data_IF_209238482543
#
_entry.id   IF_209238482543
#
_cell.length_a   1.000
_cell.length_b   1.000
_cell.length_c   1.000
_cell.angle_alpha   90.00
_cell.angle_beta   90.00
_cell.angle_gamma   90.00
#
_symmetry.space_group_name_H-M   'P 1'
#
loop_
_entity.id
_entity.type
_entity.pdbx_description
1 polymer ?
#
# COMPACT_ATOMS: atom_id res chain seq x y z
N UNK A 1 -8.74 14.21 -7.98
CA UNK A 1 -8.81 13.44 -8.90
C UNK A 1 -7.03 12.90 -9.43
N UNK A 2 -6.24 11.97 -9.11
CA UNK A 2 -4.74 11.41 -9.40
C UNK A 2 -5.59 10.16 -9.84
N UNK A 3 -5.23 9.89 -11.25
CA UNK A 3 -5.26 8.81 -12.07
C UNK A 3 -4.10 7.82 -12.15
N UNK A 4 -3.84 6.69 -12.21
CA UNK A 4 -3.46 5.52 -11.52
C UNK A 4 -1.87 5.12 -11.48
N UNK A 5 -2.01 4.44 -10.30
CA UNK A 5 -0.68 4.00 -9.59
C UNK A 5 -0.84 2.09 -10.17
N UNK A 6 -0.27 1.84 -11.54
CA UNK A 6 0.54 0.35 -11.88
C UNK A 6 -0.45 -0.70 -11.91
N UNK A 7 -1.74 -0.88 -12.65
CA UNK A 7 -1.84 -2.05 -13.47
C UNK A 7 -0.92 -2.69 -14.23
N UNK A 8 0.39 -2.21 -14.14
CA UNK A 8 1.64 -2.72 -15.09
C UNK A 8 2.27 -3.57 -14.10
N UNK A 9 2.17 -3.73 -12.83
CA UNK A 9 3.07 -4.81 -11.94
C UNK A 9 3.00 -6.19 -11.82
N UNK A 10 1.62 -6.68 -12.23
CA UNK A 10 1.75 -8.29 -11.76
C UNK A 10 2.29 -8.84 -12.61
N UNK A 11 3.18 -8.92 -13.58
CA UNK A 11 4.06 -9.64 -14.14
C UNK A 11 5.19 -9.85 -13.29
N UNK A 12 5.81 -8.78 -12.56
CA UNK A 12 7.06 -8.81 -12.11
C UNK A 12 6.76 -9.13 -10.49
N UNK A 13 5.58 -9.21 -10.02
CA UNK A 13 5.36 -9.64 -8.79
C UNK A 13 5.29 -11.19 -8.35
N UNK A 14 4.80 -12.05 -9.65
CA UNK A 14 5.19 -13.57 -9.61
C UNK A 14 6.66 -14.00 -9.52
N UNK A 15 8.23 -12.55 -10.19
CA UNK A 15 8.92 -13.17 -9.65
C UNK A 15 9.85 -12.70 -8.48
N UNK A 16 9.14 -11.64 -7.73
CA UNK A 16 9.40 -10.84 -6.15
C UNK A 16 9.00 -11.64 -5.57
N UNK A 17 7.34 -12.87 -5.39
CA UNK A 17 6.80 -13.65 -4.58
C UNK A 17 7.52 -14.99 -3.68
N UNK A 18 8.94 -14.90 -4.62
CA UNK A 18 10.09 -16.07 -4.79
C UNK A 18 11.02 -15.39 -3.28
N UNK A 19 11.23 -14.28 -3.09
CA UNK A 19 11.90 -13.28 -2.42
C UNK A 19 11.86 -12.42 -1.31
N UNK A 20 10.41 -12.48 -1.18
CA UNK A 20 10.06 -11.72 0.07
C UNK A 20 10.06 -12.70 1.24
N UNK A 21 9.52 -13.29 1.44
CA UNK A 21 9.50 -14.46 2.25
C UNK A 21 10.41 -14.89 3.33
N UNK A 22 11.34 -13.82 3.42
CA UNK A 22 12.42 -13.68 4.47
C UNK A 22 12.76 -12.17 5.14
N UNK A 23 12.43 -11.03 5.29
CA UNK A 23 12.07 -10.05 5.81
C UNK A 23 11.40 -9.73 7.05
N UNK A 24 11.84 -9.89 8.29
CA UNK A 24 10.97 -10.25 9.24
C UNK A 24 10.62 -8.66 9.99
N UNK A 25 9.84 -8.76 10.61
CA UNK A 25 9.62 -7.86 11.67
C UNK A 25 10.16 -6.98 12.21
N UNK A 26 9.93 -4.96 12.39
CA UNK A 26 9.79 -4.03 12.63
C UNK A 26 8.96 -3.86 12.81
N UNK A 27 7.90 -2.85 13.95
CA UNK A 27 6.26 -2.74 13.56
C UNK A 27 6.54 -1.33 13.46
N UNK A 28 6.69 -0.86 12.17
CA UNK A 28 6.18 0.02 11.08
C UNK A 28 5.55 -0.26 10.07
N UNK A 29 5.16 0.31 9.51
CA UNK A 29 4.32 -0.17 8.27
C UNK A 29 5.17 -0.78 7.22
N UNK A 30 5.40 -1.82 6.28
CA UNK A 30 6.35 -1.88 5.23
C UNK A 30 6.59 -1.27 4.46
N UNK A 31 7.77 -1.13 3.86
CA UNK A 31 8.59 0.01 3.19
C UNK A 31 7.17 0.29 1.98
N UNK A 32 6.53 -0.70 1.42
CA UNK A 32 4.96 -0.20 0.00
C UNK A 32 3.86 -0.65 0.89
N UNK A 33 3.79 0.10 2.20
CA UNK A 33 2.72 0.28 3.17
C UNK A 33 2.22 1.91 3.39
N UNK A 34 1.29 2.22 3.11
CA UNK A 34 0.83 3.48 3.87
C UNK A 34 0.64 3.37 5.16
N UNK A 35 0.83 4.45 6.28
CA UNK A 35 0.28 4.30 7.13
C UNK A 35 -0.91 5.30 7.57
N UNK A 36 -2.16 4.47 7.68
CA UNK A 36 -3.31 5.73 8.19
C UNK A 36 -3.42 6.38 9.48
N UNK A 37 -3.78 7.40 9.35
CA UNK A 37 -4.06 8.14 10.94
C UNK A 37 -4.44 7.48 12.19
N UNK A 38 -5.56 6.39 11.56
CA UNK A 38 -5.87 5.16 12.79
C UNK A 38 -4.58 4.20 13.08
N UNK A 39 -3.66 4.51 12.69
CA UNK A 39 -2.28 3.32 13.01
C UNK A 39 -2.56 2.83 12.36
N UNK A 40 -3.10 2.03 11.16
CA UNK A 40 -3.45 0.71 10.53
C UNK A 40 -2.35 1.46 9.18
N UNK A 41 -1.94 -0.18 8.47
CA UNK A 41 -1.44 -0.14 7.47
C UNK A 41 -2.34 -0.49 6.49
N UNK A 42 -2.17 0.09 5.18
CA UNK A 42 -3.04 -0.65 4.05
C UNK A 42 -1.83 -0.58 2.88
N UNK A 43 -1.54 -1.20 1.42
CA UNK A 43 -0.85 -0.67 0.47
C UNK A 43 -0.66 0.13 0.18
N UNK A 44 0.49 1.03 -0.15
CA UNK A 44 0.54 2.19 -0.37
C UNK A 44 0.27 2.77 -1.78
N UNK A 45 -0.30 1.59 -2.78
CA UNK A 45 -1.24 1.64 -3.74
C UNK A 45 -2.65 1.92 -3.73
N UNK A 46 -3.05 1.78 -2.47
CA UNK A 46 -4.23 2.22 -2.46
C UNK A 46 -4.77 3.58 -1.78
N UNK A 47 -3.43 4.28 -2.12
CA UNK A 47 -3.47 5.75 -1.12
C UNK A 47 -4.02 6.35 -2.54
N UNK A 48 -4.82 7.52 -2.42
CA UNK A 48 -5.81 8.36 -3.37
C UNK A 48 -6.45 7.26 -4.49
N UNK A 49 -6.83 6.04 -4.01
CA UNK A 49 -7.90 5.03 -5.10
C UNK A 49 -9.03 5.33 -5.58
N UNK A 50 -9.59 6.38 -4.76
CA UNK A 50 -11.01 6.36 -4.69
C UNK A 50 -11.90 5.86 -3.77
N UNK A 51 -11.28 5.12 -3.10
CA UNK A 51 -12.02 3.82 -1.84
C UNK A 51 -11.26 4.59 -0.41
N UNK A 52 -12.17 4.35 0.47
CA UNK A 52 -11.98 4.30 1.71
C UNK A 52 -10.99 3.09 2.41
N UNK A 53 -9.90 2.99 2.50
CA UNK A 53 -9.07 1.78 2.79
C UNK A 53 -8.62 1.89 4.23
N UNK A 54 -8.40 2.95 4.76
CA UNK A 54 -7.79 3.29 6.17
C UNK A 54 -9.04 3.29 6.89
N UNK A 55 -10.38 2.88 6.32
CA UNK A 55 -11.40 3.49 7.19
C UNK A 55 -11.60 4.79 8.28
N UNK A 56 -10.97 5.56 7.69
CA UNK A 56 -10.88 6.96 8.53
C UNK A 56 -10.39 7.65 7.38
N UNK A 57 -10.63 7.54 5.97
CA UNK A 57 -10.64 8.06 4.78
C UNK A 57 -9.02 9.53 4.73
N UNK A 58 -8.30 8.99 5.68
CA UNK A 58 -6.56 9.55 5.65
C UNK A 58 -5.74 9.12 4.33
N UNK A 59 -6.15 7.84 3.80
CA UNK A 59 -4.92 7.42 2.68
C UNK A 59 -5.73 8.31 1.46
N UNK A 60 -7.35 9.08 0.93
CA UNK A 60 -8.11 9.95 0.17
C UNK A 60 -7.65 11.18 0.93
N UNK A 61 -7.93 12.00 1.80
CA UNK A 61 -7.87 12.98 2.42
C UNK A 61 -6.55 13.89 2.14
N UNK A 62 -5.55 13.63 1.94
CA UNK A 62 -4.38 14.66 1.27
C UNK A 62 -3.75 13.34 -0.15
N UNK A 63 -4.77 14.23 -1.04
CA UNK A 63 -3.57 13.21 -2.51
C UNK A 63 -3.77 14.77 -3.20
#
# INVERSE_FOLDING_TARGET
>A
MCRPALARLLLLQLLLLKLHLAKGAVKECEENQFQCRNERCIPAIWKCDEDDDCSDNSDEADC
#
